data_IF_495587590883
#
_entry.id   IF_495587590883
#
_cell.length_a   1.000
_cell.length_b   1.000
_cell.length_c   1.000
_cell.angle_alpha   90.00
_cell.angle_beta   90.00
_cell.angle_gamma   90.00
#
_symmetry.space_group_name_H-M   'P 1'
#
loop_
_entity.id
_entity.type
_entity.pdbx_description
1 polymer ?
#
# COMPACT_ATOMS: atom_id res chain seq x y z
N UNK A 1 31.44 11.55 -3.56
CA UNK A 1 30.06 10.32 -3.32
C UNK A 1 28.94 10.52 -1.98
N UNK A 2 27.54 11.64 -2.89
CA UNK A 2 27.17 12.18 -2.19
C UNK A 2 25.85 10.62 -1.57
N UNK A 3 25.33 10.50 -0.74
CA UNK A 3 24.29 9.13 -0.57
C UNK A 3 22.85 9.93 -0.97
N UNK A 4 22.23 9.80 -1.81
CA UNK A 4 21.23 10.12 -2.41
C UNK A 4 20.31 9.47 -1.60
N UNK A 5 20.45 8.60 -1.17
CA UNK A 5 19.89 7.29 -0.57
C UNK A 5 18.64 8.46 1.02
N UNK A 6 17.60 8.32 0.85
CA UNK A 6 16.25 9.00 1.84
C UNK A 6 16.22 7.59 2.46
N UNK A 7 15.81 7.55 3.71
CA UNK A 7 15.07 6.71 4.74
C UNK A 7 14.66 7.77 5.41
N UNK A 8 12.83 7.48 5.41
CA UNK A 8 12.18 8.07 6.24
C UNK A 8 10.82 7.26 6.10
N UNK A 9 9.64 7.28 7.21
CA UNK A 9 8.86 6.76 7.61
C UNK A 9 7.77 7.49 6.62
N UNK A 10 6.64 7.04 6.48
CA UNK A 10 5.59 7.55 5.61
C UNK A 10 4.18 6.52 5.51
N UNK A 11 3.39 7.20 4.35
CA UNK A 11 1.94 6.02 4.56
C UNK A 11 1.66 6.24 2.69
N UNK A 12 0.82 5.12 2.37
CA UNK A 12 0.68 5.12 1.65
C UNK A 12 -0.94 4.73 1.94
N UNK A 13 -2.13 5.77 1.14
CA UNK A 13 -3.34 5.38 0.64
C UNK A 13 -3.49 5.37 -0.82
N UNK A 14 -4.36 3.95 -0.73
CA UNK A 14 -5.08 3.25 -1.93
C UNK A 14 -6.37 2.46 -1.87
N UNK A 15 -7.31 2.43 -2.97
CA UNK A 15 -8.05 1.63 -2.88
C UNK A 15 -7.78 0.44 -3.52
N UNK A 16 -8.62 -0.33 -2.92
CA UNK A 16 -8.36 -2.22 -3.23
C UNK A 16 -9.99 -2.64 -3.05
N UNK A 17 -9.92 -4.09 -3.58
CA UNK A 17 -11.20 -5.02 -3.43
C UNK A 17 -10.48 -5.69 -2.48
N UNK A 18 -11.04 -6.23 -1.34
CA UNK A 18 -11.15 -6.64 -0.29
C UNK A 18 -11.68 -7.71 -0.44
N UNK A 19 -11.74 -9.03 0.08
CA UNK A 19 -12.61 -10.67 0.47
C UNK A 19 -11.48 -11.39 1.42
N UNK A 20 -12.82 -11.82 2.42
CA UNK A 20 -11.99 -12.65 3.58
C UNK A 20 -10.88 -13.86 3.26
N UNK A 21 -10.31 -14.20 3.60
CA UNK A 21 -9.74 -15.31 3.74
C UNK A 21 -10.33 -16.48 4.88
N UNK A 22 -10.51 -17.55 4.38
CA UNK A 22 -11.42 -18.57 5.13
C UNK A 22 -10.67 -19.76 5.36
N UNK A 23 -8.97 -20.06 5.12
CA UNK A 23 -8.55 -21.50 5.43
C UNK A 23 -7.35 -20.76 5.70
N UNK A 24 -6.88 -21.81 6.70
CA UNK A 24 -4.97 -21.72 6.78
C UNK A 24 -4.97 -20.22 8.19
N UNK A 25 -5.97 -20.35 8.47
CA UNK A 25 -5.79 -18.78 9.87
C UNK A 25 -6.65 -19.62 11.05
N UNK A 26 -5.92 -18.65 12.32
CA UNK A 26 -6.47 -19.05 13.48
C UNK A 26 -8.57 -18.65 13.04
N UNK A 27 -9.53 -20.23 14.02
CA UNK A 27 -10.55 -19.71 14.08
C UNK A 27 -11.34 -18.76 14.17
N UNK A 28 -12.27 -17.77 13.84
CA UNK A 28 -12.92 -17.08 14.10
C UNK A 28 -12.42 -15.61 13.99
N UNK A 29 -11.38 -15.90 13.46
CA UNK A 29 -10.86 -14.29 13.19
C UNK A 29 -10.95 -13.70 11.79
N UNK A 30 -10.93 -12.13 11.72
CA UNK A 30 -11.10 -11.82 10.16
C UNK A 30 -9.69 -11.43 9.44
N UNK A 31 -9.28 -12.16 8.45
CA UNK A 31 -8.44 -12.32 7.73
C UNK A 31 -8.49 -11.51 6.30
N UNK A 32 -8.30 -10.76 5.67
CA UNK A 32 -8.54 -10.20 4.24
C UNK A 32 -7.79 -10.07 3.36
N UNK A 33 -7.37 -10.52 1.95
CA UNK A 33 -6.48 -10.08 1.41
C UNK A 33 -7.09 -9.91 -0.14
N UNK A 34 -6.46 -8.99 -0.69
CA UNK A 34 -6.78 -8.27 -1.90
C UNK A 34 -7.60 -9.20 -3.06
N UNK A 35 -8.21 -9.01 -3.92
CA UNK A 35 -9.31 -10.04 -4.63
C UNK A 35 -7.89 -9.47 -6.06
N UNK A 36 -8.17 -8.64 -5.97
CA UNK A 36 -7.46 -7.98 -7.70
C UNK A 36 -6.22 -7.03 -7.07
N UNK A 37 -4.77 -7.32 -6.69
CA UNK A 37 -3.72 -6.48 -6.76
C UNK A 37 -3.54 -5.47 -7.34
N UNK A 38 -3.25 -4.36 -7.32
CA UNK A 38 -3.20 -3.16 -8.78
C UNK A 38 -4.19 -3.63 -9.96
N UNK A 39 -6.22 -2.90 -10.04
CA UNK A 39 -6.68 -2.92 -10.63
C UNK A 39 -5.93 -2.54 -12.26
N UNK A 40 -5.59 -3.40 -13.18
CA UNK A 40 -5.13 -2.66 -14.67
C UNK A 40 -4.08 -3.81 -14.85
N UNK A 41 -3.51 -4.58 -14.69
CA UNK A 41 -2.11 -5.35 -15.12
C UNK A 41 -3.15 -6.61 -14.88
N UNK A 42 -3.12 -7.52 -16.24
CA UNK A 42 -3.57 -8.68 -15.84
C UNK A 42 -2.51 -9.62 -16.78
N UNK A 43 -2.03 -10.83 -15.55
CA UNK A 43 -1.06 -11.68 -16.16
C UNK A 43 -1.92 -12.55 -16.33
N UNK A 44 -1.60 -13.43 -17.67
CA UNK A 44 -2.36 -15.16 -18.13
C UNK A 44 -1.61 -16.04 -17.23
N UNK A 45 -0.46 -15.72 -16.42
CA UNK A 45 -0.06 -17.29 -15.41
C UNK A 45 -0.13 -16.81 -14.55
N UNK A 46 -1.39 -17.30 -13.73
CA UNK A 46 -1.48 -17.70 -12.54
C UNK A 46 -1.04 -19.47 -12.15
N UNK A 47 -0.22 -19.28 -11.13
CA UNK A 47 0.39 -20.79 -10.66
C UNK A 47 -0.96 -21.20 -9.43
N UNK A 48 -0.59 -22.95 -9.99
CA UNK A 48 -1.41 -23.94 -9.46
C UNK A 48 -2.27 -23.54 -8.01
N UNK A 49 -0.93 -22.83 -7.35
CA UNK A 49 -1.09 -22.52 -5.87
C UNK A 49 -0.72 -21.37 -5.18
N UNK A 50 -1.84 -20.13 -5.53
CA UNK A 50 -1.33 -19.03 -5.91
C UNK A 50 -0.52 -18.73 -3.96
N UNK A 51 0.78 -18.13 -4.12
CA UNK A 51 1.07 -17.50 -3.01
C UNK A 51 0.22 -16.18 -2.36
N UNK A 52 0.00 -16.25 -1.04
CA UNK A 52 -0.55 -14.88 -0.68
C UNK A 52 0.02 -13.40 -1.12
N UNK A 53 -1.15 -12.58 -2.23
CA UNK A 53 0.02 -11.37 -2.09
C UNK A 53 0.11 -10.37 -1.29
N UNK A 54 -0.85 -10.29 -0.74
CA UNK A 54 -1.21 -9.40 0.32
C UNK A 54 -2.38 -9.80 1.44
N UNK A 55 -1.74 -10.30 2.84
CA UNK A 55 -2.78 -10.50 3.70
C UNK A 55 -2.88 -9.57 4.83
N UNK A 56 -4.24 -9.22 5.03
CA UNK A 56 -4.36 -8.26 6.46
C UNK A 56 -5.02 -8.90 7.33
N UNK A 57 -4.77 -8.86 8.36
CA UNK A 57 -4.74 -9.85 9.67
C UNK A 57 -5.47 -8.68 10.58
N UNK A 58 -6.78 -8.34 10.94
CA UNK A 58 -7.31 -7.41 11.62
C UNK A 58 -7.38 -7.56 12.92
N UNK A 59 -6.92 -6.40 13.92
CA UNK A 59 -7.01 -6.33 15.18
C UNK A 59 -7.71 -6.16 16.05
N UNK A 60 -8.46 -6.44 16.81
CA UNK A 60 -9.12 -6.84 17.89
C UNK A 60 -9.88 -5.01 18.50
N UNK A 61 -8.84 -4.34 18.49
CA UNK A 61 -8.54 -3.00 18.81
C UNK A 61 -7.73 -2.25 18.38
N UNK A 62 -7.32 -0.86 18.48
CA UNK A 62 -6.53 -0.14 18.47
C UNK A 62 -5.06 -0.11 18.90
N UNK A 63 -4.05 -0.70 18.47
CA UNK A 63 -2.60 -0.62 18.84
C UNK A 63 -1.89 0.88 18.61
N UNK A 64 -1.32 0.98 19.63
CA UNK A 64 -0.17 2.05 19.14
C UNK A 64 0.58 1.45 18.16
N UNK A 65 1.28 2.87 16.88
CA UNK A 65 1.82 2.62 16.10
C UNK A 65 3.25 1.67 16.04
N UNK A 66 3.94 2.65 17.43
CA UNK A 66 5.47 2.11 17.44
C UNK A 66 5.32 0.36 18.31
N UNK A 67 4.35 0.15 19.48
CA UNK A 67 4.13 -0.85 19.43
C UNK A 67 3.80 -1.94 18.75
N UNK A 68 2.65 -1.89 17.69
CA UNK A 68 2.77 -3.26 16.42
C UNK A 68 4.37 -2.94 15.89
N UNK A 69 5.06 -1.72 15.25
CA UNK A 69 6.83 -2.47 15.29
C UNK A 69 7.18 -2.90 15.87
N UNK A 70 7.32 -2.52 17.08
CA UNK A 70 8.01 -3.37 18.06
C UNK A 70 7.66 -4.52 18.38
N UNK A 71 6.18 -5.44 18.17
CA UNK A 71 5.97 -6.92 18.10
C UNK A 71 6.14 -7.52 16.72
N UNK A 72 6.09 -6.81 15.62
CA UNK A 72 6.06 -6.87 14.90
C UNK A 72 7.64 -6.88 14.08
N UNK A 73 9.13 -6.19 14.38
CA UNK A 73 9.93 -6.70 14.44
C UNK A 73 10.51 -8.07 15.64
N UNK A 74 9.92 -8.50 16.12
CA UNK A 74 10.09 -9.81 17.21
C UNK A 74 9.93 -10.84 16.24
N UNK A 75 8.54 -10.80 15.58
CA UNK A 75 7.90 -11.64 15.02
C UNK A 75 8.92 -11.61 13.69
N UNK A 76 9.18 -10.61 13.42
CA UNK A 76 10.40 -10.65 12.03
C UNK A 76 10.93 -11.91 12.14
N UNK A 77 11.65 -11.96 12.90
CA UNK A 77 12.78 -12.42 13.38
C UNK A 77 12.62 -14.42 12.98
N UNK A 78 11.42 -14.31 12.95
CA UNK A 78 10.86 -15.96 12.57
C UNK A 78 10.63 -16.63 11.35
N UNK A 79 10.34 -15.58 10.45
CA UNK A 79 9.69 -15.36 9.22
C UNK A 79 11.16 -15.25 8.76
N UNK A 80 10.82 -15.68 6.78
CA UNK A 80 11.42 -15.82 5.97
C UNK A 80 12.04 -13.72 5.53
N UNK A 81 13.04 -13.47 5.27
CA UNK A 81 13.54 -12.14 4.87
C UNK A 81 12.47 -11.48 4.02
N UNK A 82 11.97 -12.08 3.19
CA UNK A 82 11.35 -11.57 2.18
C UNK A 82 9.65 -11.51 2.63
N UNK A 83 9.46 -12.05 3.63
CA UNK A 83 8.30 -11.76 4.25
C UNK A 83 8.06 -9.97 5.07
N UNK A 84 7.93 -9.33 4.37
CA UNK A 84 7.30 -7.80 4.33
C UNK A 84 5.93 -7.41 5.37
N UNK A 85 6.66 -7.01 6.95
CA UNK A 85 5.49 -6.54 7.58
C UNK A 85 5.07 -5.62 7.70
N UNK A 86 3.78 -5.09 7.89
CA UNK A 86 3.53 -3.59 7.62
C UNK A 86 2.09 -3.73 8.53
N UNK A 87 1.88 -2.19 9.07
CA UNK A 87 0.78 -2.16 9.82
C UNK A 87 0.13 -0.64 8.91
N UNK A 88 -1.22 -0.84 9.27
CA UNK A 88 -2.00 0.08 8.72
C UNK A 88 -3.73 0.13 9.23
N UNK A 89 -4.89 1.02 8.24
CA UNK A 89 -5.94 0.77 8.42
C UNK A 89 -6.77 1.10 6.98
N UNK A 90 -7.65 -0.04 7.42
CA UNK A 90 -9.06 -0.07 6.01
C UNK A 90 -10.01 0.85 6.44
N UNK A 91 -10.35 1.67 5.62
CA UNK A 91 -11.74 2.18 5.59
C UNK A 91 -12.85 1.28 4.69
N UNK A 92 -13.56 0.97 4.90
CA UNK A 92 -14.69 0.19 4.84
C UNK A 92 -16.02 0.69 5.29
N UNK A 93 -17.18 1.06 4.43
CA UNK A 93 -18.34 1.18 4.74
C UNK A 93 -18.40 1.80 5.86
N UNK A 94 -17.77 3.00 6.08
CA UNK A 94 -17.84 3.96 6.80
C UNK A 94 -17.44 3.68 8.62
N UNK A 95 -16.45 2.76 8.48
CA UNK A 95 -15.93 2.11 9.24
C UNK A 95 -14.00 1.80 9.84
N UNK A 96 -13.61 2.12 10.05
CA UNK A 96 -11.89 2.08 10.40
C UNK A 96 -11.67 0.79 10.93
N UNK A 97 -10.81 -0.24 10.79
CA UNK A 97 -10.39 -1.11 11.35
C UNK A 97 -8.57 -1.02 10.87
N UNK A 98 -8.29 -1.08 12.04
CA UNK A 98 -6.69 -1.62 12.50
C UNK A 98 -6.08 -2.83 12.13
N UNK A 99 -5.17 -3.07 10.90
CA UNK A 99 -4.88 -4.39 10.62
C UNK A 99 -3.03 -4.39 10.88
N UNK A 100 -2.77 -5.47 10.79
CA UNK A 100 -1.57 -6.17 10.44
C UNK A 100 -1.04 -6.46 9.24
N UNK A 101 -0.41 -6.05 7.92
CA UNK A 101 -0.29 -6.55 6.69
C UNK A 101 0.85 -7.44 6.61
N UNK A 102 0.76 -8.50 5.74
CA UNK A 102 1.82 -9.10 5.40
C UNK A 102 1.85 -9.23 3.65
N UNK A 103 3.35 -9.72 3.22
CA UNK A 103 3.12 -9.50 2.06
C UNK A 103 4.35 -10.40 1.99
N UNK A 104 4.66 -11.19 0.51
CA UNK A 104 6.25 -12.18 0.22
C UNK A 104 5.52 -13.32 1.10
N UNK A 105 4.79 -14.24 1.92
CA UNK A 105 4.70 -15.16 2.20
C UNK A 105 4.40 -16.26 1.25
N UNK A 106 5.46 -17.62 1.30
CA UNK A 106 5.20 -18.29 0.68
C UNK A 106 3.96 -19.39 0.21
N UNK A 107 3.44 -19.27 1.32
CA UNK A 107 1.56 -20.27 1.33
C UNK A 107 0.75 -19.86 2.34
N UNK A 108 -0.22 -19.81 1.72
CA UNK A 108 -1.60 -19.58 3.08
C UNK A 108 -0.92 -20.03 4.66
N UNK A 109 -0.42 -21.55 4.68
CA UNK A 109 -0.26 -21.58 6.15
C UNK A 109 1.12 -21.04 6.85
N UNK A 110 1.78 -19.93 6.06
CA UNK A 110 1.98 -18.95 6.63
C UNK A 110 1.25 -17.80 7.72
N UNK A 111 0.05 -17.80 6.82
CA UNK A 111 -0.48 -16.85 7.67
C UNK A 111 -1.24 -17.15 8.94
N UNK A 112 -1.52 -18.54 9.06
CA UNK A 112 -1.95 -19.25 10.60
C UNK A 112 -0.50 -19.37 11.80
N UNK A 113 0.52 -19.35 11.30
CA UNK A 113 1.69 -19.10 11.99
C UNK A 113 2.34 -18.06 12.09
N UNK A 114 1.67 -16.84 11.44
CA UNK A 114 2.04 -15.54 11.63
C UNK A 114 0.62 -15.06 12.66
N UNK A 115 -0.44 -15.42 12.54
CA UNK A 115 -1.28 -15.31 13.65
C UNK A 115 -1.31 -15.22 14.89
N UNK A 116 -0.63 -17.18 14.97
CA UNK A 116 0.03 -17.69 16.25
C UNK A 116 1.10 -16.54 16.90
N UNK A 117 2.36 -16.48 16.04
CA UNK A 117 3.12 -15.36 16.84
C UNK A 117 3.10 -14.26 16.93
N UNK A 118 1.80 -13.92 16.35
CA UNK A 118 1.51 -12.47 16.82
C UNK A 118 0.64 -12.27 18.35
N UNK A 119 0.16 -13.16 18.35
CA UNK A 119 -0.82 -13.85 19.50
C UNK A 119 0.09 -13.79 20.85
N UNK A 120 1.39 -14.52 20.37
CA UNK A 120 2.22 -14.71 21.37
C UNK A 120 2.50 -13.69 21.99
N UNK A 121 2.86 -12.60 21.33
CA UNK A 121 3.15 -11.09 21.31
C UNK A 121 1.96 -10.37 21.83
N UNK A 122 1.25 -10.73 22.26
CA UNK A 122 -0.18 -10.47 22.38
C UNK A 122 -0.75 -9.47 21.84
N UNK A 123 -0.77 -9.80 20.52
CA UNK A 123 -1.69 -9.28 19.94
C UNK A 123 -3.29 -9.69 20.07
N UNK A 124 -4.14 -9.37 19.95
CA UNK A 124 -5.91 -9.83 19.68
C UNK A 124 -6.14 -9.25 18.06
N UNK A 125 -6.67 -10.58 17.78
CA UNK A 125 -7.90 -10.37 16.45
C UNK A 125 -9.18 -10.08 16.47
N UNK A 126 -9.70 -9.16 15.60
CA UNK A 126 -11.09 -9.20 15.13
C UNK A 126 -11.61 -10.41 14.80
N UNK A 127 -13.04 -10.84 15.82
CA UNK A 127 -13.78 -12.16 15.24
C UNK A 127 -14.40 -11.47 13.94
N UNK A 128 -14.72 -12.75 13.60
CA UNK A 128 -15.10 -13.36 12.01
C UNK A 128 -16.20 -12.34 11.61
N UNK A 129 -16.12 -11.46 10.49
CA UNK A 129 -17.03 -11.24 9.55
C UNK A 129 -17.36 -11.25 8.33
N UNK A 130 -18.55 -11.09 7.71
CA UNK A 130 -18.51 -10.74 5.88
C UNK A 130 -17.74 -9.70 5.94
N UNK A 131 -16.90 -9.53 4.57
CA UNK A 131 -16.23 -8.62 4.41
C UNK A 131 -15.84 -8.76 2.94
N UNK A 132 -16.27 -7.79 1.69
CA UNK A 132 -16.31 -8.39 0.63
C UNK A 132 -16.49 -6.76 -0.20
N UNK A 133 -15.42 -6.50 -0.70
CA UNK A 133 -15.72 -5.43 -2.03
C UNK A 133 -14.68 -3.85 -1.90
N UNK A 134 -15.25 -2.81 -2.52
CA UNK A 134 -13.67 -1.82 -2.63
C UNK A 134 -13.99 -1.23 -0.91
N UNK A 135 -12.57 -0.91 -0.25
CA UNK A 135 -11.82 -0.18 0.39
C UNK A 135 -10.81 0.59 0.60
N UNK A 136 -10.67 1.68 1.09
CA UNK A 136 -9.63 2.05 1.41
C UNK A 136 -8.53 2.07 2.03
N UNK A 137 -7.40 1.89 1.68
CA UNK A 137 -6.42 1.16 2.87
C UNK A 137 -5.20 2.23 2.92
N UNK A 138 -4.91 2.47 4.18
CA UNK A 138 -4.24 3.73 4.38
C UNK A 138 -2.86 2.73 5.23
N UNK A 139 -1.39 2.70 4.62
CA UNK A 139 -0.62 1.61 4.60
C UNK A 139 0.27 2.40 5.37
N UNK A 140 1.19 2.27 6.42
CA UNK A 140 2.49 2.65 6.93
C UNK A 140 3.58 2.04 6.68
N UNK A 141 4.75 2.67 6.42
CA UNK A 141 6.03 1.92 6.15
C UNK A 141 7.01 2.55 6.52
N UNK A 142 7.97 1.87 6.42
CA UNK A 142 9.32 2.82 6.28
C UNK A 142 9.96 2.59 4.55
N UNK A 143 10.36 3.66 3.88
CA UNK A 143 10.97 3.60 2.55
C UNK A 143 12.56 4.03 2.39
N UNK A 144 12.97 3.38 1.69
CA UNK A 144 14.64 3.79 0.99
C UNK A 144 14.22 4.44 -0.55
N UNK A 145 14.35 5.80 -0.36
CA UNK A 145 13.85 6.12 -1.64
C UNK A 145 15.53 6.68 -2.26
N UNK A 146 15.44 7.08 -3.65
CA UNK A 146 16.55 7.92 -4.23
C UNK A 146 16.19 9.39 -4.98
N UNK A 147 16.73 9.91 -4.97
CA UNK A 147 16.18 11.59 -5.33
C UNK A 147 16.89 11.07 -6.89
N UNK A 148 15.94 10.94 -7.63
CA UNK A 148 15.86 10.50 -9.63
C UNK A 148 15.87 12.15 -9.97
N UNK A 149 15.01 12.96 -9.88
CA UNK A 149 15.18 14.28 -10.23
C UNK A 149 14.54 15.05 -9.25
N UNK A 150 14.38 16.71 -9.45
CA UNK A 150 13.63 17.51 -8.47
C UNK A 150 11.90 17.16 -8.38
N UNK A 151 11.96 17.05 -7.19
CA UNK A 151 10.36 16.70 -6.55
C UNK A 151 10.07 15.31 -6.64
N UNK A 152 11.22 14.00 -7.47
CA UNK A 152 10.59 13.12 -8.12
C UNK A 152 11.45 11.66 -7.48
N UNK A 153 11.10 10.72 -6.77
CA UNK A 153 11.78 9.55 -6.34
C UNK A 153 11.29 8.43 -6.56
N UNK A 154 12.49 7.73 -6.59
CA UNK A 154 12.30 6.02 -7.10
C UNK A 154 12.45 5.35 -5.66
N UNK A 155 11.73 4.37 -5.36
CA UNK A 155 11.49 3.09 -4.45
C UNK A 155 12.85 2.46 -4.65
N UNK A 156 13.62 2.14 -3.53
CA UNK A 156 15.05 1.05 -3.96
C UNK A 156 14.56 -0.37 -3.63
N UNK A 157 13.38 -0.51 -2.56
CA UNK A 157 12.77 -2.06 -2.53
C UNK A 157 11.61 -2.03 -3.45
N UNK A 158 10.84 -1.31 -4.01
CA UNK A 158 10.54 -1.80 -4.91
C UNK A 158 10.54 -0.67 -6.22
N UNK A 159 11.76 -1.35 -6.85
CA UNK A 159 11.93 -0.66 -8.11
C UNK A 159 10.68 -0.25 -9.18
N UNK A 160 9.97 -0.66 -9.58
CA UNK A 160 8.67 -0.29 -10.42
C UNK A 160 7.79 0.48 -9.61
N UNK A 161 8.06 1.19 -8.60
CA UNK A 161 7.47 2.52 -7.77
C UNK A 161 8.10 3.84 -8.13
N UNK A 162 7.92 4.69 -8.28
CA UNK A 162 8.10 5.88 -7.78
C UNK A 162 7.17 7.45 -7.56
N UNK A 163 7.76 8.47 -6.61
CA UNK A 163 6.81 9.17 -5.99
C UNK A 163 7.21 10.30 -6.90
N UNK A 164 6.39 11.92 -6.46
CA UNK A 164 6.31 12.89 -6.76
C UNK A 164 5.72 13.66 -6.09
N UNK A 165 6.03 14.79 -5.45
CA UNK A 165 5.73 15.33 -4.58
C UNK A 165 4.76 16.63 -5.03
N UNK A 166 3.52 16.73 -4.59
CA UNK A 166 2.14 17.50 -4.69
C UNK A 166 2.06 18.68 -3.51
N UNK A 167 1.67 19.80 -3.94
CA UNK A 167 1.64 20.77 -2.89
C UNK A 167 0.84 20.99 -1.85
N UNK A 168 -0.41 20.00 -2.00
CA UNK A 168 -1.18 19.69 -0.96
C UNK A 168 -1.78 18.17 -1.12
N UNK A 169 -2.48 17.61 -0.38
CA UNK A 169 -2.98 16.07 -0.12
C UNK A 169 -4.41 16.59 -0.77
N UNK A 170 -4.93 16.52 -1.83
CA UNK A 170 -6.16 16.33 -2.31
C UNK A 170 -7.07 15.06 -1.43
N UNK A 171 -8.85 15.16 -1.23
CA UNK A 171 -9.69 13.95 -1.00
C UNK A 171 -9.27 12.95 -1.85
N UNK A 172 -9.43 11.89 -1.12
CA UNK A 172 -9.46 10.73 -1.73
C UNK A 172 -10.33 10.68 -3.16
N UNK A 173 -11.70 10.81 -2.80
CA UNK A 173 -12.66 10.83 -4.39
C UNK A 173 -11.89 11.84 -5.23
N UNK A 174 -11.54 13.53 -5.05
CA UNK A 174 -11.15 14.10 -5.79
C UNK A 174 -9.86 13.48 -6.49
N UNK A 175 -9.19 12.87 -6.13
CA UNK A 175 -7.72 11.85 -6.45
C UNK A 175 -8.08 11.09 -7.31
N UNK A 176 -9.24 10.35 -6.61
CA UNK A 176 -9.69 8.86 -7.81
C UNK A 176 -9.97 9.82 -9.35
N UNK A 177 -11.17 10.74 -9.68
CA UNK A 177 -11.01 11.65 -10.32
C UNK A 177 -10.22 11.88 -11.20
N UNK A 178 -9.23 12.81 -10.70
CA UNK A 178 -8.46 13.03 -11.53
C UNK A 178 -7.27 12.16 -11.98
N UNK A 179 -7.18 10.97 -11.52
CA UNK A 179 -6.23 9.91 -11.91
C UNK A 179 -6.90 9.14 -12.97
N UNK A 180 -8.03 8.75 -13.21
CA UNK A 180 -9.00 8.10 -13.95
C UNK A 180 -8.67 9.33 -14.93
N UNK A 181 -8.94 10.79 -15.07
CA UNK A 181 -8.83 11.64 -15.85
C UNK A 181 -7.69 11.19 -16.67
N UNK A 182 -6.42 11.93 -16.22
CA UNK A 182 -5.08 11.59 -16.34
C UNK A 182 -5.23 10.33 -17.18
N UNK A 183 -5.52 8.59 -16.70
CA UNK A 183 -5.26 7.94 -17.64
C UNK A 183 -5.80 7.38 -18.96
N UNK A 184 -7.04 8.30 -18.82
CA UNK A 184 -8.24 8.27 -20.25
C UNK A 184 -7.45 8.91 -21.37
N UNK A 185 -6.55 9.73 -20.95
CA UNK A 185 -5.99 11.11 -21.86
C UNK A 185 -3.81 10.72 -22.08
N UNK A 186 -3.46 9.94 -21.55
CA UNK A 186 -2.13 9.47 -21.86
C UNK A 186 -1.87 8.70 -22.51
N UNK A 187 -1.40 8.32 -23.46
CA UNK A 187 -0.89 7.39 -24.69
C UNK A 187 0.26 6.67 -24.50
N UNK A 188 0.22 5.46 -24.34
CA UNK A 188 1.32 4.71 -24.28
C UNK A 188 1.76 3.92 -23.36
N UNK A 189 1.15 4.28 -22.04
CA UNK A 189 2.11 3.47 -20.60
C UNK A 189 0.61 3.28 -19.59
N UNK A 190 0.37 2.16 -19.01
CA UNK A 190 -0.88 1.64 -18.04
C UNK A 190 0.24 1.45 -16.91
N UNK A 191 -0.68 2.17 -15.73
CA UNK A 191 0.10 2.83 -14.40
C UNK A 191 -1.15 2.72 -13.34
N UNK A 192 -0.56 2.84 -12.27
CA UNK A 192 -1.44 2.53 -11.14
C UNK A 192 -0.79 3.81 -10.22
N UNK A 193 -2.16 4.53 -9.16
CA UNK A 193 -1.77 5.31 -8.56
C UNK A 193 -2.18 4.96 -7.09
N UNK A 194 -1.81 6.03 -6.02
CA UNK A 194 -1.64 5.91 -4.54
C UNK A 194 -1.30 7.24 -4.41
N UNK A 195 -2.29 7.92 -3.24
CA UNK A 195 -1.77 9.08 -2.53
C UNK A 195 -0.94 8.50 -1.65
N UNK A 196 0.22 9.35 -1.15
CA UNK A 196 1.58 9.38 0.21
C UNK A 196 1.89 10.42 0.58
N UNK A 197 2.44 9.80 1.84
CA UNK A 197 3.16 10.92 2.75
C UNK A 197 4.56 10.57 3.12
N UNK A 198 5.69 11.39 3.10
CA UNK A 198 6.90 11.15 3.52
C UNK A 198 7.59 12.08 3.94
N UNK A 199 7.73 11.55 5.40
CA UNK A 199 8.22 12.47 6.36
C UNK A 199 9.82 12.94 6.50
N UNK A 200 10.09 13.33 5.61
CA UNK A 200 11.54 14.03 5.50
C UNK A 200 11.79 15.42 6.84
N UNK A 201 12.23 16.47 6.18
CA UNK A 201 12.29 17.44 7.18
C UNK A 201 10.85 18.00 7.57
N UNK A 202 10.14 18.03 6.78
CA UNK A 202 8.77 18.14 6.18
C UNK A 202 7.82 17.11 5.37
N UNK A 203 6.83 17.49 6.15
CA UNK A 203 5.67 16.12 5.44
C UNK A 203 5.24 16.39 3.64
N UNK A 204 6.25 15.60 3.33
CA UNK A 204 5.72 15.78 2.03
C UNK A 204 4.68 15.11 1.55
N UNK A 205 3.63 15.42 0.88
CA UNK A 205 2.63 14.88 -0.03
C UNK A 205 3.07 14.31 -1.23
N UNK A 206 3.20 13.11 -1.60
CA UNK A 206 3.20 12.70 -2.57
C UNK A 206 1.94 11.92 -3.46
N UNK A 207 1.89 11.52 -4.78
CA UNK A 207 1.93 10.55 -5.50
C UNK A 207 2.59 9.48 -5.87
N UNK A 208 2.17 8.24 -5.37
CA UNK A 208 3.17 7.24 -5.95
C UNK A 208 2.60 7.17 -7.30
N UNK A 209 3.42 6.50 -8.36
CA UNK A 209 2.69 6.11 -9.80
C UNK A 209 3.48 4.68 -9.51
N UNK A 210 2.98 3.45 -9.75
CA UNK A 210 3.32 2.15 -9.99
C UNK A 210 3.33 1.40 -11.42
N UNK A 211 4.16 1.30 -12.34
CA UNK A 211 4.47 1.26 -13.37
C UNK A 211 5.21 0.17 -13.68
N UNK A 212 5.21 -0.83 -15.16
CA UNK A 212 6.41 -1.40 -15.71
C UNK A 212 7.13 -0.04 -16.38
N UNK A 213 8.44 -0.25 -16.78
CA UNK A 213 9.22 0.74 -17.43
C UNK A 213 9.15 1.94 -17.76
N UNK A 214 8.45 3.03 -16.12
CA UNK A 214 8.07 4.25 -16.41
C UNK A 214 9.61 5.07 -16.50
N UNK A 215 9.51 5.99 -17.59
CA UNK A 215 11.14 6.53 -17.68
C UNK A 215 10.70 8.03 -17.06
N UNK A 216 12.11 8.89 -16.42
CA UNK A 216 11.70 9.91 -15.81
C UNK A 216 11.11 10.90 -16.42
N UNK A 217 11.25 10.63 -17.91
CA UNK A 217 10.32 11.91 -18.97
C UNK A 217 8.95 11.92 -19.22
N UNK A 218 8.83 10.73 -18.60
CA UNK A 218 7.38 10.20 -18.43
C UNK A 218 6.64 10.17 -16.81
N UNK A 219 7.53 10.33 -15.84
CA UNK A 219 7.03 11.29 -14.71
C UNK A 219 6.81 12.07 -14.54
N UNK A 220 7.74 12.77 -14.59
CA UNK A 220 7.98 14.71 -15.28
C UNK A 220 6.59 14.58 -16.07
N UNK A 221 6.04 14.34 -16.98
CA UNK A 221 5.08 14.72 -17.74
C UNK A 221 3.57 14.15 -17.20
N UNK A 222 3.55 12.66 -16.63
CA UNK A 222 2.49 12.69 -14.98
C UNK A 222 2.11 13.54 -14.26
N UNK A 223 3.37 14.10 -13.38
CA UNK A 223 3.61 14.84 -12.29
C UNK A 223 2.89 16.03 -13.16
N UNK A 224 3.55 16.70 -13.98
CA UNK A 224 3.00 18.07 -14.82
C UNK A 224 1.16 18.17 -15.03
N UNK A 225 0.58 17.07 -15.62
CA UNK A 225 -0.56 16.49 -15.41
C UNK A 225 -1.96 16.44 -14.20
N UNK A 226 -1.01 16.21 -12.86
CA UNK A 226 -1.48 16.10 -11.77
C UNK A 226 -1.71 17.44 -11.13
N UNK A 227 -0.55 17.97 -11.24
CA UNK A 227 -0.32 19.29 -10.72
C UNK A 227 -1.28 20.25 -11.32
N UNK A 228 -1.49 20.53 -13.18
CA UNK A 228 -2.55 20.92 -13.21
C UNK A 228 -3.61 20.82 -13.24
N UNK A 229 -4.16 19.04 -12.80
CA UNK A 229 -5.70 19.12 -12.65
C UNK A 229 -5.98 19.69 -11.23
N UNK A 230 -4.88 19.13 -9.97
CA UNK A 230 -5.26 19.71 -8.77
C UNK A 230 -5.13 21.17 -8.04
N UNK A 231 -4.45 22.22 -9.36
CA UNK A 231 -4.68 23.46 -9.55
C UNK A 231 -5.72 24.29 -9.91
N UNK A 232 -6.57 22.98 -11.17
CA UNK A 232 -7.69 23.87 -11.39
C UNK A 232 -8.88 22.84 -11.58
N UNK A 233 -9.71 22.46 -10.35
CA UNK A 233 -10.59 21.77 -9.29
C UNK A 233 -11.73 21.71 -10.63
N UNK A 234 -11.75 22.79 -10.90
CA UNK A 234 -13.70 23.49 -11.50
C UNK A 234 -13.61 22.30 -12.94
N UNK A 235 -12.67 21.70 -13.38
CA UNK A 235 -12.38 21.11 -14.95
C UNK A 235 -13.18 19.98 -14.59
N UNK A 236 -13.38 19.27 -13.61
CA UNK A 236 -13.84 17.75 -13.75
C UNK A 236 -14.99 17.48 -12.74
N UNK A 237 -15.97 18.72 -13.27
CA UNK A 237 -17.43 18.74 -12.43
C UNK A 237 -18.37 18.01 -13.05
#
# INVERSE_FOLDING_TARGET
MDDKTINTPGSITKEEDLINVEHNILPNTLVLESAHPFPGYHGSNLPENPAPNSIYIVTARRYDGEDLLRKGRKVRKIFPSTCDISYGEVRFRGNDYQFIRARGLDCFGCVLKLQEALSEEGVEFMKQKKFSGEALIRLQKFFRLEKVDDHIYRDLDEPRMHYFEIPEKPEWEFFRKITFYIRGNVENYTYDAALGALYLKDIADVVRIYGKDITIEQMQFIRKKYLYEIAHPDHLE
#
